data_IF_622545013139
#
_entry.id   IF_622545013139
#
_cell.length_a   1.000
_cell.length_b   1.000
_cell.length_c   1.000
_cell.angle_alpha   90.00
_cell.angle_beta   90.00
_cell.angle_gamma   90.00
#
_symmetry.space_group_name_H-M   'P 1'
#
loop_
_entity.id
_entity.type
_entity.pdbx_description
1 polymer ?
#
# COMPACT_ATOMS: atom_id res chain seq x y z
N UNK A 1 21.25 11.72 7.83
CA UNK A 1 19.82 11.73 7.05
C UNK A 1 18.66 11.98 8.45
N UNK A 2 17.72 12.51 8.59
CA UNK A 2 16.62 12.12 9.42
C UNK A 2 15.54 11.41 8.27
N UNK A 3 14.68 10.56 9.13
CA UNK A 3 14.03 9.88 8.21
C UNK A 3 13.61 9.60 7.03
N UNK A 4 13.10 10.66 6.81
CA UNK A 4 12.16 11.85 5.60
C UNK A 4 13.32 11.29 4.42
N UNK A 5 14.25 12.37 5.01
CA UNK A 5 15.47 12.34 3.80
C UNK A 5 16.08 10.98 3.06
N UNK A 6 16.24 10.23 4.10
CA UNK A 6 16.56 8.42 4.16
C UNK A 6 15.27 8.23 3.08
N UNK A 7 14.20 8.41 3.36
CA UNK A 7 12.88 7.57 2.73
C UNK A 7 13.17 8.32 1.32
N UNK A 8 13.08 9.39 1.27
CA UNK A 8 12.77 10.18 -0.35
C UNK A 8 14.38 9.89 -1.37
N UNK A 9 15.83 9.66 -0.39
CA UNK A 9 16.86 9.42 -1.32
C UNK A 9 16.42 8.35 -1.76
N UNK A 10 16.19 6.76 -0.80
CA UNK A 10 16.08 5.53 -1.46
C UNK A 10 14.85 5.65 -2.85
N UNK A 11 13.95 6.56 -2.82
CA UNK A 11 12.72 6.99 -3.61
C UNK A 11 13.19 7.45 -5.26
N UNK A 12 14.13 8.32 -4.48
CA UNK A 12 14.31 9.21 -5.92
C UNK A 12 15.73 8.56 -6.52
N UNK A 13 16.53 7.45 -5.91
CA UNK A 13 17.52 6.48 -6.20
C UNK A 13 18.94 7.18 -6.03
N UNK A 14 18.95 7.81 -5.00
CA UNK A 14 19.67 8.68 -4.27
C UNK A 14 20.46 7.43 -3.30
N UNK A 15 21.63 7.42 -3.19
CA UNK A 15 22.63 6.48 -1.90
C UNK A 15 22.10 7.27 -0.49
N UNK A 16 21.10 6.71 0.51
CA UNK A 16 21.16 7.22 1.62
C UNK A 16 22.16 6.56 2.47
N UNK A 17 22.32 7.44 3.67
CA UNK A 17 22.83 7.04 4.90
C UNK A 17 23.23 5.67 5.44
N UNK A 18 21.89 5.06 4.94
CA UNK A 18 21.50 3.77 5.38
C UNK A 18 20.39 3.17 4.31
N UNK A 19 20.19 1.97 4.83
CA UNK A 19 18.93 1.57 4.30
C UNK A 19 17.65 1.77 4.82
N UNK A 20 16.75 2.63 4.39
CA UNK A 20 16.07 3.00 4.99
C UNK A 20 14.44 1.58 5.02
N UNK A 21 13.50 1.96 6.37
CA UNK A 21 12.99 0.35 6.54
C UNK A 21 11.08 1.25 6.78
N UNK A 22 10.38 0.67 6.59
CA UNK A 22 8.96 0.67 7.54
C UNK A 22 8.30 -0.95 7.69
N UNK A 23 7.38 -0.38 8.27
CA UNK A 23 6.13 -1.47 9.33
C UNK A 23 4.65 -1.41 8.62
N UNK A 24 4.47 -2.65 8.42
CA UNK A 24 3.14 -2.92 8.00
C UNK A 24 2.55 -4.22 9.15
N UNK A 25 1.51 -3.75 10.06
CA UNK A 25 1.69 -4.42 11.04
C UNK A 25 -0.02 -4.51 11.86
N UNK A 26 -0.45 -5.57 12.14
CA UNK A 26 -1.75 -5.69 12.53
C UNK A 26 -1.74 -4.73 14.08
N UNK A 27 -3.09 -4.68 14.72
CA UNK A 27 -3.25 -3.81 15.70
C UNK A 27 -2.77 -4.78 17.22
N UNK A 28 -2.62 -6.09 16.84
CA UNK A 28 -2.52 -6.96 17.75
C UNK A 28 -0.74 -6.89 18.08
N UNK A 29 -0.21 -7.02 16.97
CA UNK A 29 1.49 -7.17 17.12
C UNK A 29 2.15 -5.47 17.67
N UNK A 30 1.15 -4.75 17.16
CA UNK A 30 1.36 -3.34 18.08
C UNK A 30 1.21 -3.24 19.39
N UNK A 31 0.18 -3.83 19.57
CA UNK A 31 -0.11 -4.18 21.14
C UNK A 31 1.18 -5.00 21.97
N UNK A 32 1.77 -6.33 20.84
CA UNK A 32 2.53 -6.67 21.48
C UNK A 32 4.06 -6.28 21.59
N UNK A 33 4.03 -5.60 20.89
CA UNK A 33 5.18 -4.50 20.59
C UNK A 33 5.48 -3.40 21.68
N UNK A 34 4.03 -3.03 21.76
CA UNK A 34 4.34 -2.03 23.19
C UNK A 34 4.11 -3.24 24.88
N UNK A 35 3.57 -3.83 24.36
CA UNK A 35 4.09 -4.81 26.21
C UNK A 35 5.29 -5.20 26.18
N UNK A 36 6.30 -5.49 25.17
CA UNK A 36 7.56 -5.65 24.95
C UNK A 36 8.48 -4.96 25.91
N UNK A 37 8.45 -3.84 24.66
CA UNK A 37 9.27 -2.56 24.98
C UNK A 37 8.67 -2.09 26.08
N UNK A 38 7.33 -1.63 26.21
CA UNK A 38 7.10 -0.78 27.91
C UNK A 38 5.90 -0.01 27.05
N UNK A 39 4.97 0.70 27.49
CA UNK A 39 3.82 1.48 27.24
C UNK A 39 4.05 2.94 26.46
N UNK A 40 5.37 3.63 27.48
CA UNK A 40 5.82 4.85 26.66
C UNK A 40 7.31 4.88 26.08
N UNK A 41 7.37 3.73 25.04
CA UNK A 41 8.75 3.80 24.39
C UNK A 41 7.95 4.21 22.91
N UNK A 42 9.00 4.57 22.11
CA UNK A 42 8.57 4.94 20.74
C UNK A 42 8.81 3.64 19.86
N UNK A 43 8.15 2.84 19.42
CA UNK A 43 8.65 1.81 19.11
C UNK A 43 9.30 2.22 17.56
N UNK A 44 8.80 2.79 17.00
CA UNK A 44 9.50 3.07 15.66
C UNK A 44 10.81 3.87 15.83
N UNK A 45 11.20 4.18 16.90
CA UNK A 45 12.44 5.01 17.14
C UNK A 45 13.22 4.05 18.13
N UNK A 46 12.37 3.08 18.51
CA UNK A 46 13.15 1.65 19.45
C UNK A 46 13.91 0.45 18.28
N UNK A 47 12.99 0.56 16.96
CA UNK A 47 13.18 -0.37 16.04
C UNK A 47 14.14 0.43 14.78
N UNK A 48 14.19 1.60 14.67
CA UNK A 48 14.81 2.34 14.53
C UNK A 48 14.05 2.72 12.77
N UNK A 49 13.04 2.25 12.71
CA UNK A 49 12.00 2.33 11.67
C UNK A 49 12.24 3.90 11.03
N UNK A 50 12.05 4.37 9.82
CA UNK A 50 11.69 5.43 9.12
C UNK A 50 10.64 5.78 9.14
N UNK A 51 9.71 4.64 8.24
CA UNK A 51 8.14 5.01 7.98
C UNK A 51 7.88 5.68 7.26
N UNK A 52 6.76 5.45 6.43
CA UNK A 52 5.53 6.76 5.69
C UNK A 52 4.27 6.96 6.83
N UNK A 53 4.75 7.76 7.19
CA UNK A 53 3.14 8.49 7.89
C UNK A 53 2.12 8.52 7.27
N UNK A 54 0.85 7.61 7.22
CA UNK A 54 -0.39 7.83 5.99
C UNK A 54 -0.98 8.75 7.30
N UNK A 55 -1.75 9.69 6.13
CA UNK A 55 -2.84 11.00 6.62
C UNK A 55 -4.04 10.21 6.20
N UNK A 56 -4.81 11.04 6.88
CA UNK A 56 -6.59 10.99 5.50
C UNK A 56 -7.51 12.10 6.59
N UNK A 57 -8.30 12.46 5.42
CA UNK A 57 -9.05 13.77 5.42
C UNK A 57 -10.40 12.78 6.33
N UNK A 58 -10.93 13.87 7.85
CA UNK A 58 -11.93 13.42 8.66
C UNK A 58 -13.06 13.12 7.87
N UNK A 59 -13.75 11.90 8.13
CA UNK A 59 -15.08 11.74 7.94
C UNK A 59 -16.29 12.93 8.62
N UNK A 60 -16.82 13.55 7.76
CA UNK A 60 -18.15 14.68 8.57
C UNK A 60 -19.46 14.67 7.99
N UNK A 61 -19.54 13.52 7.09
CA UNK A 61 -21.00 12.73 5.90
C UNK A 61 -21.94 12.03 7.17
N UNK A 62 -22.82 11.62 6.66
CA UNK A 62 -24.23 11.00 7.41
C UNK A 62 -23.36 10.00 8.09
N UNK A 63 -24.06 9.89 9.37
CA UNK A 63 -24.28 8.89 10.37
C UNK A 63 -23.97 7.53 9.78
N UNK A 64 -22.88 6.89 9.72
CA UNK A 64 -22.92 5.39 9.34
C UNK A 64 -23.60 4.70 10.09
N UNK A 65 -24.47 3.58 9.90
CA UNK A 65 -24.98 2.65 11.16
C UNK A 65 -24.15 1.62 11.11
N UNK A 66 -24.48 1.86 12.68
CA UNK A 66 -23.70 -0.16 13.41
C UNK A 66 -24.40 -0.61 13.90
N UNK A 67 -25.39 -1.80 13.13
CA UNK A 67 -26.36 -2.10 14.52
C UNK A 67 -25.43 -3.65 14.44
N UNK A 68 -26.26 -3.93 15.59
CA UNK A 68 -25.51 -5.38 16.37
C UNK A 68 -24.24 -6.16 15.50
N UNK A 69 -23.00 -5.72 15.36
CA UNK A 69 -21.53 -6.57 14.72
C UNK A 69 -21.53 -6.42 13.32
N UNK A 70 -22.56 -5.21 12.82
CA UNK A 70 -22.19 -4.99 11.53
C UNK A 70 -21.95 -3.30 11.10
N UNK A 71 -20.55 -2.66 10.76
CA UNK A 71 -19.78 -1.68 9.75
C UNK A 71 -20.44 -1.45 8.84
N UNK A 72 -20.77 -0.13 8.52
CA UNK A 72 -21.27 0.18 7.21
C UNK A 72 -20.50 1.29 6.82
N UNK A 73 -19.46 1.73 5.42
CA UNK A 73 -18.30 2.74 5.16
C UNK A 73 -19.24 3.50 4.04
N UNK A 74 -18.48 4.56 3.98
CA UNK A 74 -19.39 5.99 3.25
C UNK A 74 -19.74 5.27 1.94
N UNK A 75 -19.22 4.42 1.48
CA UNK A 75 -19.43 3.79 -0.14
C UNK A 75 -20.60 2.75 0.30
N UNK A 76 -21.44 2.67 1.57
CA UNK A 76 -22.48 1.67 1.30
C UNK A 76 -21.92 0.41 1.86
N UNK A 77 -20.70 -0.33 1.88
CA UNK A 77 -20.34 -1.32 1.99
C UNK A 77 -20.56 -2.11 3.18
N UNK A 78 -21.09 -3.08 3.48
CA UNK A 78 -20.80 -3.71 4.91
C UNK A 78 -19.94 -4.56 5.11
N UNK A 79 -19.89 -5.01 6.58
CA UNK A 79 -18.45 -5.47 7.26
C UNK A 79 -19.00 -6.08 8.41
N UNK A 80 -18.57 -7.52 8.39
CA UNK A 80 -18.79 -7.98 9.60
C UNK A 80 -16.75 -8.55 10.29
N UNK A 81 -17.31 -8.46 11.26
CA UNK A 81 -15.59 -8.70 12.23
C UNK A 81 -15.68 -10.25 12.48
N UNK A 82 -14.82 -10.81 11.75
CA UNK A 82 -14.88 -12.48 11.70
C UNK A 82 -13.28 -12.30 12.94
N UNK A 83 -13.80 -13.05 14.21
CA UNK A 83 -12.28 -13.33 14.92
C UNK A 83 -11.76 -14.98 14.62
N UNK A 84 -10.81 -15.02 14.49
CA UNK A 84 -9.69 -15.84 13.47
C UNK A 84 -8.92 -16.67 14.77
N UNK A 85 -8.87 -16.61 16.16
CA UNK A 85 -8.30 -16.81 17.07
C UNK A 85 -7.26 -15.89 17.74
N UNK A 86 -6.20 -15.27 16.73
CA UNK A 86 -4.96 -15.06 17.14
C UNK A 86 -5.48 -13.04 16.51
N UNK A 87 -6.53 -13.05 15.80
CA UNK A 87 -7.28 -11.20 16.30
C UNK A 87 -8.40 -11.23 15.50
N UNK A 88 -8.90 -10.40 14.52
CA UNK A 88 -9.85 -10.06 14.45
C UNK A 88 -9.60 -9.00 12.86
N UNK A 89 -10.66 -9.19 11.88
CA UNK A 89 -10.81 -8.39 10.61
C UNK A 89 -11.92 -8.43 10.25
N UNK A 90 -12.29 -7.09 9.18
CA UNK A 90 -13.38 -6.84 9.06
C UNK A 90 -13.79 -7.32 7.49
N UNK A 91 -14.81 -8.35 7.57
CA UNK A 91 -14.41 -8.96 5.80
C UNK A 91 -16.32 -7.94 5.43
N UNK A 92 -15.64 -7.57 4.53
CA UNK A 92 -16.88 -7.44 3.65
C UNK A 92 -18.13 -8.28 3.28
N UNK A 93 -19.34 -7.60 3.37
CA UNK A 93 -20.33 -8.68 3.21
C UNK A 93 -21.81 -8.00 2.27
N UNK A 94 -22.45 -8.82 1.53
CA UNK A 94 -23.39 -8.37 0.69
C UNK A 94 -23.07 -6.84 -0.19
N UNK A 95 -22.57 -7.28 -1.32
CA UNK A 95 -21.63 -6.13 -2.04
C UNK A 95 -23.02 -4.83 -2.08
N UNK A 96 -23.37 -4.31 -2.45
CA UNK A 96 -24.33 -3.15 -2.00
C UNK A 96 -24.76 -2.59 -3.83
N UNK A 97 -24.22 -3.42 -4.87
CA UNK A 97 -24.24 -3.34 -6.31
C UNK A 97 -24.03 -4.59 -7.12
N UNK A 98 -24.40 -5.43 -5.63
CA UNK A 98 -24.30 -7.33 -6.08
C UNK A 98 -25.70 -7.72 -7.50
N UNK A 99 -26.93 -6.65 -7.54
CA UNK A 99 -27.98 -7.06 -7.88
C UNK A 99 -28.45 -5.75 -9.10
N UNK A 100 -26.94 -4.85 -9.46
CA UNK A 100 -27.38 -3.96 -10.66
C UNK A 100 -26.94 -4.50 -11.46
N UNK A 101 -28.42 -3.83 -12.85
CA UNK A 101 -28.14 -4.39 -14.15
C UNK A 101 -27.91 -3.62 -14.78
N UNK A 102 -28.26 -2.23 -14.73
CA UNK A 102 -28.18 -1.66 -16.15
C UNK A 102 -27.39 -0.28 -15.48
N UNK A 103 -27.40 0.52 -16.17
CA UNK A 103 -26.56 1.67 -15.62
C UNK A 103 -27.15 2.82 -15.37
N UNK A 104 -28.81 2.70 -15.39
CA UNK A 104 -29.86 3.62 -14.56
C UNK A 104 -29.68 2.76 -12.97
N UNK A 105 -29.25 1.85 -12.67
CA UNK A 105 -29.28 1.28 -11.12
C UNK A 105 -28.14 1.81 -10.79
N UNK A 106 -26.78 2.32 -11.80
CA UNK A 106 -25.80 2.64 -11.11
C UNK A 106 -26.04 4.14 -10.90
N UNK A 107 -26.61 4.92 -11.28
CA UNK A 107 -27.18 6.12 -11.46
C UNK A 107 -27.51 6.61 -10.43
N UNK A 108 -28.59 5.66 -10.18
CA UNK A 108 -29.67 5.93 -9.03
C UNK A 108 -29.20 5.15 -7.50
N UNK A 109 -27.78 4.63 -7.66
CA UNK A 109 -27.44 4.61 -6.23
C UNK A 109 -26.36 5.88 -5.87
N UNK A 110 -26.53 5.66 -3.97
CA UNK A 110 -26.26 6.90 -3.37
C UNK A 110 -24.32 6.52 -3.79
N UNK A 111 -24.07 7.56 -3.88
CA UNK A 111 -22.44 7.58 -4.11
C UNK A 111 -22.12 8.71 -3.39
N UNK A 112 -20.96 8.02 -2.69
CA UNK A 112 -20.49 9.05 -1.74
C UNK A 112 -19.83 10.52 -2.29
N UNK A 113 -19.97 11.54 -1.24
CA UNK A 113 -19.80 12.73 -1.64
C UNK A 113 -18.18 13.28 -1.06
N UNK A 114 -17.52 14.24 -1.93
CA UNK A 114 -16.22 14.56 -1.03
C UNK A 114 -16.83 16.05 -0.05
N UNK A 115 -17.89 16.47 -0.36
CA UNK A 115 -18.08 17.69 1.01
C UNK A 115 -18.31 16.26 2.66
N UNK A 116 -18.66 15.29 2.41
CA UNK A 116 -18.50 14.52 3.85
C UNK A 116 -17.20 14.52 4.68
N UNK A 117 -16.22 14.56 3.71
CA UNK A 117 -14.71 14.95 4.19
C UNK A 117 -14.02 16.34 5.02
N UNK A 118 -13.66 16.97 5.78
CA UNK A 118 -12.93 17.64 6.00
C UNK A 118 -11.54 17.39 5.96
N UNK A 119 -10.76 18.80 5.50
CA UNK A 119 -9.45 18.62 5.08
C UNK A 119 -8.71 19.37 5.75
N UNK A 120 -9.68 20.46 6.95
CA UNK A 120 -8.83 21.55 7.48
C UNK A 120 -7.62 21.33 8.46
N UNK A 121 -7.66 19.98 8.91
CA UNK A 121 -6.68 19.53 9.58
C UNK A 121 -5.28 18.71 8.85
N UNK A 122 -5.65 18.49 8.06
CA UNK A 122 -4.42 18.03 7.01
C UNK A 122 -3.13 19.09 6.62
N UNK A 123 -3.20 19.74 6.94
CA UNK A 123 -2.13 20.82 6.30
C UNK A 123 -1.14 20.40 7.59
N UNK A 124 -1.63 21.54 8.87
CA UNK A 124 -0.69 21.54 10.01
C UNK A 124 -0.44 19.88 10.44
N UNK A 125 -1.60 18.94 10.20
CA UNK A 125 -0.77 17.28 10.50
C UNK A 125 0.44 17.22 9.51
N UNK A 126 0.39 17.32 8.17
CA UNK A 126 1.17 17.15 7.12
C UNK A 126 2.45 18.16 7.82
N UNK A 127 2.37 19.41 8.41
CA UNK A 127 3.95 20.35 8.36
C UNK A 127 4.42 19.58 9.80
N UNK A 128 3.75 18.87 10.85
CA UNK A 128 4.31 18.08 11.77
C UNK A 128 5.38 16.96 11.59
N UNK A 129 4.20 15.90 10.67
CA UNK A 129 4.98 14.73 10.30
C UNK A 129 6.29 15.27 9.47
N UNK A 130 6.32 16.09 8.17
CA UNK A 130 7.01 16.50 7.54
C UNK A 130 8.63 16.62 8.10
N UNK A 131 8.51 17.25 9.41
CA UNK A 131 9.63 17.58 9.68
C UNK A 131 10.83 16.08 10.03
N UNK A 132 10.55 15.04 10.16
CA UNK A 132 11.00 14.05 10.43
C UNK A 132 10.84 13.00 9.10
N UNK A 133 9.50 12.75 9.66
CA UNK A 133 8.96 11.53 8.24
C UNK A 133 8.74 12.14 7.03
N UNK A 134 8.24 11.09 6.07
CA UNK A 134 7.56 11.16 4.91
C UNK A 134 6.24 11.26 5.36
N UNK A 135 5.45 11.61 4.59
CA UNK A 135 3.67 12.36 4.89
C UNK A 135 3.48 11.76 3.33
N UNK A 136 2.48 10.52 3.93
CA UNK A 136 1.24 9.78 2.90
C UNK A 136 0.20 10.17 3.09
N UNK A 137 -0.49 10.39 2.08
CA UNK A 137 -1.88 10.63 1.81
C UNK A 137 -2.51 10.02 0.70
N UNK A 138 -3.46 9.69 0.82
CA UNK A 138 -4.21 9.03 -0.42
C UNK A 138 -4.82 7.38 -0.57
N UNK A 139 -5.73 6.90 -0.78
CA UNK A 139 -5.75 5.52 -1.66
C UNK A 139 -6.39 5.19 -2.44
N UNK A 140 -6.45 5.12 -3.59
CA UNK A 140 -6.94 4.65 -4.78
C UNK A 140 -6.67 2.97 -5.16
N UNK A 141 -7.79 1.78 -5.18
CA UNK A 141 -7.73 0.44 -5.65
C UNK A 141 -9.02 0.89 -6.67
N UNK A 142 -8.96 1.09 -8.04
CA UNK A 142 -10.26 1.01 -8.67
C UNK A 142 -10.72 -0.30 -8.65
N UNK A 143 -9.88 -1.37 -9.17
CA UNK A 143 -10.38 -2.65 -9.23
C UNK A 143 -10.67 -3.29 -7.75
N UNK A 144 -9.77 -3.68 -6.64
CA UNK A 144 -10.73 -3.63 -5.30
C UNK A 144 -12.04 -3.09 -5.04
N UNK A 145 -12.08 -1.62 -5.44
CA UNK A 145 -13.31 -1.15 -4.50
C UNK A 145 -14.81 -1.72 -6.00
N UNK A 146 -14.16 -1.97 -7.44
CA UNK A 146 -15.16 -2.49 -8.16
C UNK A 146 -15.71 -4.16 -7.52
N UNK A 147 -14.76 -4.83 -7.19
CA UNK A 147 -15.27 -6.22 -6.16
C UNK A 147 -15.65 -5.72 -4.94
N UNK A 148 -15.40 -4.82 -4.25
CA UNK A 148 -16.40 -4.52 -3.25
C UNK A 148 -17.35 -4.13 -3.34
N UNK A 149 -17.68 -3.22 -4.04
CA UNK A 149 -19.43 -2.81 -4.84
C UNK A 149 -20.17 -3.66 -5.64
N UNK A 150 -19.64 -4.87 -6.37
CA UNK A 150 -19.92 -5.51 -7.26
C UNK A 150 -20.53 -7.25 -6.84
N UNK A 151 -19.34 -7.27 -6.04
CA UNK A 151 -19.18 -8.94 -5.57
C UNK A 151 -17.80 -9.41 -6.42
N UNK A 152 -17.21 -10.17 -6.05
CA UNK A 152 -15.80 -10.52 -6.45
C UNK A 152 -15.62 -11.66 -8.23
N UNK A 153 -16.78 -11.72 -7.78
CA UNK A 153 -17.27 -13.05 -9.28
C UNK A 153 -18.05 -11.69 -10.35
N UNK A 154 -18.67 -10.81 -9.80
CA UNK A 154 -19.59 -9.72 -10.77
C UNK A 154 -18.03 -8.62 -11.56
N UNK A 155 -17.03 -8.85 -10.38
CA UNK A 155 -16.23 -7.82 -10.49
C UNK A 155 -15.21 -8.55 -12.34
N UNK A 156 -15.72 -9.97 -11.82
CA UNK A 156 -14.45 -10.34 -13.17
C UNK A 156 -15.36 -10.97 -14.22
N UNK A 157 -16.69 -11.24 -13.96
CA UNK A 157 -16.96 -11.67 -15.32
C UNK A 157 -17.64 -10.35 -16.14
N UNK A 158 -17.95 -9.10 -15.41
CA UNK A 158 -18.52 -7.86 -15.86
C UNK A 158 -17.82 -6.74 -16.81
N UNK A 159 -16.64 -6.97 -17.17
CA UNK A 159 -15.71 -6.41 -18.07
C UNK A 159 -15.80 -7.26 -19.82
N UNK A 160 -16.20 -8.37 -19.43
CA UNK A 160 -16.49 -9.19 -20.48
C UNK A 160 -17.56 -9.30 -20.56
N UNK A 161 -18.74 -9.88 -19.89
CA UNK A 161 -20.09 -9.97 -20.10
C UNK A 161 -21.03 -8.02 -20.41
N UNK A 162 -20.25 -7.20 -20.07
CA UNK A 162 -20.89 -6.00 -19.91
C UNK A 162 -20.61 -4.85 -19.48
N UNK A 163 -19.27 -5.10 -20.69
CA UNK A 163 -18.28 -4.00 -20.77
C UNK A 163 -18.58 -2.18 -20.73
N UNK A 164 -19.64 -2.04 -20.86
CA UNK A 164 -20.27 -0.11 -21.09
C UNK A 164 -20.94 -0.03 -19.50
N UNK A 165 -21.33 -1.21 -18.88
CA UNK A 165 -21.79 -1.18 -17.23
C UNK A 165 -20.54 -0.93 -16.22
N UNK A 166 -19.69 -2.01 -17.00
CA UNK A 166 -18.26 -1.68 -16.59
C UNK A 166 -17.41 -0.51 -16.05
N UNK A 167 -17.11 0.40 -17.63
CA UNK A 167 -17.10 1.17 -17.84
C UNK A 167 -17.56 2.60 -17.38
N UNK A 168 -18.69 2.17 -17.11
CA UNK A 168 -19.42 3.32 -16.17
C UNK A 168 -19.38 3.28 -14.73
N UNK A 169 -19.51 1.90 -14.38
CA UNK A 169 -19.05 1.49 -12.68
C UNK A 169 -17.54 2.16 -12.49
N UNK A 170 -16.78 1.70 -13.42
CA UNK A 170 -15.73 2.59 -12.96
C UNK A 170 -14.98 4.11 -12.98
N UNK A 171 -15.73 4.71 -13.51
CA UNK A 171 -16.30 6.05 -13.82
C UNK A 171 -16.54 6.89 -12.67
N UNK A 172 -17.62 6.19 -12.34
CA UNK A 172 -18.10 6.65 -11.25
C UNK A 172 -17.68 6.31 -9.90
N UNK A 173 -17.01 5.60 -9.68
CA UNK A 173 -15.68 5.39 -8.66
C UNK A 173 -14.89 6.21 -8.33
N UNK A 174 -14.20 6.36 -10.04
CA UNK A 174 -12.87 7.18 -10.21
C UNK A 174 -13.22 8.69 -10.21
N UNK A 175 -14.34 9.55 -10.45
CA UNK A 175 -14.73 10.41 -10.22
C UNK A 175 -14.89 10.97 -8.63
N UNK A 176 -15.40 10.44 -8.28
CA UNK A 176 -15.94 10.82 -6.69
C UNK A 176 -13.77 10.66 -6.35
N UNK A 177 -13.12 9.42 -6.15
CA UNK A 177 -11.21 9.24 -5.76
C UNK A 177 -11.53 10.28 -6.26
N UNK A 178 -11.51 11.01 -7.69
CA UNK A 178 -10.27 11.85 -8.23
C UNK A 178 -10.29 13.23 -7.46
N UNK A 179 -11.90 13.38 -7.11
CA UNK A 179 -11.94 14.64 -6.52
C UNK A 179 -11.91 14.85 -5.33
N UNK A 180 -11.98 14.12 -4.61
CA UNK A 180 -11.47 13.68 -2.84
C UNK A 180 -9.82 13.89 -2.90
N UNK A 181 -8.92 13.62 -3.93
CA UNK A 181 -7.66 13.50 -4.21
C UNK A 181 -7.14 14.77 -4.36
N UNK A 182 -7.30 15.19 -5.61
CA UNK A 182 -7.39 16.76 -6.03
C UNK A 182 -7.73 17.67 -4.64
N UNK A 183 -8.55 17.68 -3.73
CA UNK A 183 -8.92 18.40 -3.01
C UNK A 183 -7.94 18.29 -1.23
N UNK A 184 -7.63 16.84 -1.05
CA UNK A 184 -6.82 16.84 -0.60
C UNK A 184 -5.41 17.22 -0.75
N UNK A 185 -5.11 17.14 -1.91
CA UNK A 185 -3.34 17.35 -2.49
C UNK A 185 -3.35 19.39 -2.47
N UNK A 186 -4.87 19.57 -2.66
CA UNK A 186 -4.59 21.41 -2.96
C UNK A 186 -4.76 21.70 -1.11
N UNK A 187 -5.78 21.45 -0.70
CA UNK A 187 -5.64 21.45 1.03
C UNK A 187 -3.83 21.33 1.56
N UNK A 188 -3.59 20.35 1.23
CA UNK A 188 -1.86 19.56 1.88
C UNK A 188 -0.91 20.92 0.99
N UNK A 189 -1.18 21.56 -0.20
CA UNK A 189 -0.26 22.42 -0.67
C UNK A 189 1.49 22.07 -0.80
N UNK A 190 1.49 21.09 -1.27
CA UNK A 190 3.13 20.41 -1.27
C UNK A 190 3.79 20.22 -0.47
N UNK A 191 2.98 19.57 0.82
CA UNK A 191 3.11 18.84 1.94
C UNK A 191 3.19 17.60 1.98
N UNK A 192 2.33 17.02 1.05
CA UNK A 192 2.25 15.77 0.92
C UNK A 192 3.76 14.76 0.13
N UNK A 193 4.32 13.63 0.28
CA UNK A 193 5.55 13.15 -0.28
C UNK A 193 4.87 12.04 -1.16
N UNK A 194 4.07 11.29 -0.27
CA UNK A 194 4.19 9.88 -1.20
C UNK A 194 1.95 9.81 -1.38
N UNK A 195 1.43 9.04 -2.20
CA UNK A 195 0.19 8.86 -2.03
C UNK A 195 0.46 7.74 -2.83
N UNK A 196 -1.37 6.34 -2.42
CA UNK A 196 -1.37 5.39 -3.09
C UNK A 196 -2.47 5.35 -4.20
N UNK A 197 -1.87 4.69 -5.30
CA UNK A 197 -2.53 4.27 -6.38
C UNK A 197 -1.87 2.81 -6.90
N UNK A 198 -2.93 2.09 -5.83
CA UNK A 198 -2.69 0.36 -6.02
C UNK A 198 -3.98 -0.23 -6.07
N UNK A 199 -3.78 -1.54 -6.10
CA UNK A 199 -5.00 -2.43 -6.16
C UNK A 199 -4.46 -3.87 -6.04
N UNK A 200 -5.11 -5.03 -6.20
CA UNK A 200 -4.78 -5.90 -6.04
C UNK A 200 -5.11 -7.19 -7.46
N UNK A 201 -4.36 -7.14 -8.16
CA UNK A 201 -4.30 -7.91 -9.43
C UNK A 201 -3.84 -9.51 -9.50
N UNK A 202 -2.76 -9.45 -8.21
CA UNK A 202 -2.00 -11.02 -8.20
C UNK A 202 -2.78 -11.93 -7.14
N UNK A 203 -2.52 -13.09 -7.43
CA UNK A 203 -2.94 -14.80 -6.46
C UNK A 203 -1.22 -14.74 -6.04
N UNK A 204 -1.19 -15.77 -5.24
CA UNK A 204 -0.36 -16.41 -5.05
C UNK A 204 0.47 -17.60 -6.11
N UNK A 205 -0.23 -17.65 -7.30
CA UNK A 205 -0.09 -18.62 -8.27
C UNK A 205 -0.18 -17.95 -9.87
N UNK A 206 -0.50 -16.51 -9.90
CA UNK A 206 -0.77 -16.07 -11.42
C UNK A 206 -1.89 -14.73 -10.76
N UNK A 207 -1.97 -13.98 -12.13
CA UNK A 207 -2.14 -12.73 -12.14
C UNK A 207 -4.58 -13.43 -12.09
N UNK A 208 -5.33 -12.43 -11.41
CA UNK A 208 -6.82 -12.49 -11.28
C UNK A 208 -7.27 -12.20 -12.55
N UNK A 209 -7.00 -11.13 -13.04
CA UNK A 209 -7.58 -10.90 -14.64
C UNK A 209 -6.25 -10.93 -15.84
N UNK A 210 -6.73 -10.98 -17.07
CA UNK A 210 -5.75 -11.26 -17.78
C UNK A 210 -5.51 -9.12 -18.20
N UNK A 211 -3.89 -9.21 -18.75
CA UNK A 211 -2.91 -8.19 -19.18
C UNK A 211 -4.49 -7.26 -20.59
N UNK A 212 -5.06 -7.93 -20.96
CA UNK A 212 -6.07 -7.00 -21.51
C UNK A 212 -7.43 -6.39 -20.91
N UNK A 213 -7.50 -6.91 -19.93
CA UNK A 213 -8.99 -6.41 -18.89
C UNK A 213 -8.30 -5.38 -18.15
N UNK A 214 -6.78 -5.81 -17.68
CA UNK A 214 -6.19 -4.58 -17.31
C UNK A 214 -5.77 -3.27 -17.90
N UNK A 215 -5.63 -3.47 -19.32
CA UNK A 215 -5.42 -2.52 -19.90
C UNK A 215 -6.51 -1.68 -20.66
N UNK A 216 -7.85 -2.57 -20.95
CA UNK A 216 -8.87 -1.71 -21.47
C UNK A 216 -10.10 -1.17 -20.58
N UNK A 217 -9.79 -1.38 -19.11
CA UNK A 217 -10.73 -1.31 -18.25
C UNK A 217 -9.94 -0.45 -16.55
N UNK A 218 -8.58 -0.95 -16.28
CA UNK A 218 -8.32 -0.42 -14.70
C UNK A 218 -7.23 0.73 -15.57
N UNK A 219 -6.04 0.28 -15.84
CA UNK A 219 -5.40 1.03 -16.32
C UNK A 219 -5.55 2.55 -17.04
N UNK A 220 -6.52 3.02 -17.67
CA UNK A 220 -6.70 3.96 -17.75
C UNK A 220 -7.25 4.67 -16.89
N UNK A 221 -7.92 4.49 -15.54
CA UNK A 221 -8.02 5.26 -14.26
C UNK A 221 -7.14 5.35 -13.34
N UNK A 222 -6.24 4.18 -13.89
CA UNK A 222 -4.87 4.47 -12.42
C UNK A 222 -4.02 5.89 -13.27
N UNK A 223 -3.50 5.48 -14.29
CA UNK A 223 -3.00 6.77 -15.40
C UNK A 223 -3.62 8.10 -14.89
N UNK A 224 -4.94 8.45 -14.85
CA UNK A 224 -5.21 9.87 -14.62
C UNK A 224 -4.75 10.03 -12.80
N UNK A 225 -4.76 9.20 -12.06
CA UNK A 225 -4.18 9.34 -10.39
C UNK A 225 -2.71 9.71 -10.43
N UNK A 226 -2.31 8.50 -11.14
CA UNK A 226 -0.76 8.63 -11.37
C UNK A 226 -0.61 9.94 -11.97
N UNK A 227 -1.07 10.88 -12.67
CA UNK A 227 -0.88 11.90 -13.60
C UNK A 227 -1.23 13.51 -12.68
N UNK A 228 -2.31 13.40 -11.65
CA UNK A 228 -2.77 13.67 -11.10
C UNK A 228 -1.59 14.42 -9.40
N UNK A 229 -1.11 12.84 -9.11
CA UNK A 229 0.01 12.63 -8.15
C UNK A 229 0.93 13.72 -8.27
N UNK A 230 1.50 12.88 -9.73
CA UNK A 230 2.50 13.53 -10.43
C UNK A 230 2.80 15.65 -10.52
N UNK A 231 1.67 15.79 -10.86
CA UNK A 231 0.92 17.39 -11.39
C UNK A 231 1.29 18.26 -9.82
N UNK A 232 1.07 17.49 -9.07
CA UNK A 232 1.54 18.09 -7.24
C UNK A 232 3.20 17.88 -7.19
N UNK A 233 3.47 17.28 -7.87
CA UNK A 233 5.28 16.63 -7.49
C UNK A 233 5.16 15.44 -6.27
N UNK A 234 4.38 14.54 -6.32
CA UNK A 234 3.69 13.55 -5.51
C UNK A 234 4.06 11.90 -5.53
N UNK A 235 4.95 11.43 -4.91
CA UNK A 235 5.37 10.14 -5.73
C UNK A 235 4.36 9.54 -5.46
N UNK A 236 4.51 8.21 -6.49
CA UNK A 236 3.07 6.98 -6.41
C UNK A 236 3.42 5.88 -5.58
N UNK A 237 3.01 5.29 -4.59
CA UNK A 237 3.26 4.00 -4.47
C UNK A 237 1.91 3.15 -4.78
N UNK A 238 2.22 2.24 -5.59
CA UNK A 238 2.00 0.54 -5.71
C UNK A 238 2.28 -0.19 -5.10
N UNK A 239 0.77 -0.46 -4.14
CA UNK A 239 0.63 -1.67 -3.77
C UNK A 239 0.19 -3.24 -4.72
N UNK A 240 0.40 -4.50 -4.75
CA UNK A 240 -0.40 -5.50 -5.54
C UNK A 240 0.79 -6.71 -5.18
N UNK A 241 -0.48 -6.67 -4.26
CA UNK A 241 0.17 -8.63 -3.85
C UNK A 241 0.26 -9.65 -4.50
N UNK A 242 0.98 -10.97 -4.74
CA UNK A 242 1.22 -11.79 -5.01
C UNK A 242 1.71 -11.78 -7.02
N UNK A 243 1.66 -12.90 -7.52
CA UNK A 243 2.15 -12.90 -8.84
C UNK A 243 1.69 -11.64 -9.95
N UNK A 244 2.46 -10.65 -9.64
CA UNK A 244 1.93 -9.40 -10.85
C UNK A 244 2.79 -9.10 -11.83
N UNK A 245 3.83 -9.87 -12.18
CA UNK A 245 5.16 -9.90 -12.61
C UNK A 245 4.54 -8.94 -14.15
N UNK A 246 3.64 -9.89 -15.07
CA UNK A 246 3.02 -9.17 -16.28
C UNK A 246 1.95 -7.69 -16.26
N UNK A 247 1.75 -7.47 -15.64
CA UNK A 247 1.93 -5.96 -15.39
C UNK A 247 2.64 -4.90 -14.77
N UNK A 248 3.92 -5.39 -14.26
CA UNK A 248 5.08 -4.56 -13.93
C UNK A 248 5.76 -3.73 -14.74
N UNK A 249 5.38 -4.14 -16.38
CA UNK A 249 5.98 -3.19 -17.62
C UNK A 249 4.86 -1.61 -17.69
N UNK A 250 3.59 -2.00 -17.38
CA UNK A 250 3.05 -1.13 -17.82
C UNK A 250 2.66 -0.05 -16.85
N UNK A 251 2.83 -0.99 -15.56
CA UNK A 251 3.02 0.08 -13.74
C UNK A 251 4.06 0.72 -14.27
N UNK A 252 5.20 0.57 -14.69
CA UNK A 252 6.29 1.78 -15.16
C UNK A 252 5.98 2.35 -16.18
N UNK A 253 5.23 2.18 -17.23
CA UNK A 253 5.03 3.01 -18.03
C UNK A 253 4.34 4.15 -17.87
N UNK A 254 3.08 3.12 -16.75
CA UNK A 254 2.30 4.48 -16.38
C UNK A 254 2.95 5.61 -15.30
N UNK A 255 3.97 5.35 -15.18
CA UNK A 255 4.59 5.96 -13.99
C UNK A 255 4.64 6.20 -12.79
N UNK A 256 4.51 5.05 -12.04
CA UNK A 256 5.07 4.56 -10.79
C UNK A 256 5.84 4.79 -10.15
N UNK A 257 6.17 5.25 -8.95
CA UNK A 257 7.38 5.56 -8.25
C UNK A 257 8.32 4.39 -7.27
N UNK A 258 7.28 3.73 -6.44
CA UNK A 258 7.67 2.87 -5.63
C UNK A 258 6.58 1.30 -5.80
N UNK A 259 7.45 0.24 -6.40
CA UNK A 259 6.47 -1.14 -6.12
C UNK A 259 6.65 -1.48 -4.50
N UNK A 260 5.56 -1.83 -4.15
CA UNK A 260 5.23 -2.73 -3.06
C UNK A 260 4.34 -4.07 -3.09
N UNK A 261 4.26 -5.42 -2.72
CA UNK A 261 5.41 -5.72 -1.53
C UNK A 261 6.64 -6.55 -2.34
N UNK A 262 6.28 -6.48 -3.66
CA UNK A 262 7.81 -7.73 -3.82
C UNK A 262 7.91 -9.10 -3.53
N UNK A 263 6.56 -9.22 -3.65
CA UNK A 263 6.34 -10.54 -2.58
C UNK A 263 6.88 -12.12 -3.54
N UNK A 264 8.41 -12.42 -4.04
CA UNK A 264 9.32 -13.03 -4.90
C UNK A 264 9.06 -14.14 -4.40
N UNK A 265 7.79 -14.83 -3.31
CA UNK A 265 7.54 -16.09 -3.25
C UNK A 265 6.76 -16.32 -4.30
N UNK A 266 6.06 -15.50 -5.08
CA UNK A 266 4.77 -15.98 -6.59
C UNK A 266 5.81 -16.12 -7.72
N UNK A 267 5.19 -16.74 -8.77
CA UNK A 267 5.57 -16.84 -9.64
C UNK A 267 6.03 -15.43 -10.54
N UNK A 268 7.02 -15.35 -11.45
CA UNK A 268 7.60 -14.45 -12.28
C UNK A 268 8.22 -13.58 -10.84
N UNK A 269 8.16 -13.79 -10.17
CA UNK A 269 8.48 -11.95 -8.74
C UNK A 269 10.10 -11.89 -8.32
N UNK A 270 10.78 -13.18 -8.78
CA UNK A 270 12.02 -13.17 -8.64
C UNK A 270 12.79 -11.74 -8.33
N UNK A 271 13.75 -11.55 -7.45
CA UNK A 271 14.36 -10.20 -6.99
C UNK A 271 15.33 -9.99 -7.94
N UNK A 272 15.90 -10.74 -8.25
CA UNK A 272 17.19 -10.31 -8.50
C UNK A 272 16.72 -10.00 -10.31
N UNK A 273 16.12 -10.63 -10.45
CA UNK A 273 15.12 -10.43 -12.70
C UNK A 273 14.40 -8.82 -11.92
N UNK A 274 13.85 -8.77 -11.01
CA UNK A 274 13.46 -6.76 -10.76
C UNK A 274 14.30 -6.19 -10.88
N UNK A 275 15.06 -6.36 -9.97
CA UNK A 275 16.08 -5.12 -9.68
C UNK A 275 16.46 -5.15 -11.40
N UNK A 276 17.05 -6.00 -11.51
CA UNK A 276 17.99 -5.66 -13.24
C UNK A 276 16.78 -5.45 -14.37
N UNK A 277 15.88 -5.21 -14.37
CA UNK A 277 14.56 -5.33 -15.32
C UNK A 277 14.24 -3.71 -14.80
N UNK A 278 13.74 -3.31 -14.13
CA UNK A 278 13.16 -2.35 -13.05
C UNK A 278 13.82 -0.90 -12.37
N UNK A 279 14.67 -1.66 -11.91
CA UNK A 279 15.44 -1.21 -10.61
C UNK A 279 16.00 0.28 -10.91
N UNK A 280 16.03 0.56 -11.90
CA UNK A 280 16.46 2.05 -12.63
C UNK A 280 15.02 3.00 -12.45
N UNK A 281 13.96 2.55 -12.63
CA UNK A 281 12.98 3.22 -12.94
C UNK A 281 11.70 3.07 -11.35
N UNK A 282 12.31 1.78 -10.17
CA UNK A 282 11.43 1.57 -9.27
C UNK A 282 12.29 1.39 -8.29
N UNK A 283 11.85 2.26 -6.87
CA UNK A 283 12.08 2.11 -5.67
C UNK A 283 11.55 0.89 -5.61
N UNK A 284 12.01 -0.36 -4.87
CA UNK A 284 11.39 -1.41 -4.40
C UNK A 284 10.83 -1.28 -2.27
N UNK A 285 9.89 -1.62 -2.22
CA UNK A 285 9.21 -1.17 -0.68
C UNK A 285 8.57 -2.62 -0.44
N UNK A 286 9.21 -3.29 0.53
CA UNK A 286 9.10 -4.54 1.34
C UNK A 286 9.96 -5.93 1.10
N UNK A 287 9.62 -6.88 0.32
CA UNK A 287 10.91 -8.08 0.21
C UNK A 287 10.97 -8.98 1.24
N UNK A 288 10.56 -8.93 2.76
CA UNK A 288 10.77 -9.40 3.90
C UNK A 288 9.11 -10.12 3.51
N UNK A 289 9.55 -12.09 3.99
CA UNK A 289 8.53 -12.65 3.81
C UNK A 289 7.98 -12.80 4.93
N UNK A 290 6.82 -12.20 5.17
CA UNK A 290 5.76 -12.73 6.44
C UNK A 290 4.91 -13.96 6.52
N UNK A 291 5.50 -14.69 5.40
CA UNK A 291 4.57 -15.98 5.48
C UNK A 291 4.99 -17.32 5.87
N UNK A 292 6.70 -16.98 5.67
CA UNK A 292 7.10 -18.13 6.11
C UNK A 292 8.37 -18.14 7.05
N UNK A 293 9.41 -16.66 6.84
CA UNK A 293 10.55 -15.97 7.03
C UNK A 293 10.18 -15.53 8.44
N UNK A 294 9.59 -14.69 8.74
CA UNK A 294 8.82 -13.60 9.75
C UNK A 294 8.02 -14.32 11.15
N UNK A 295 7.37 -15.36 10.09
CA UNK A 295 6.80 -15.95 11.14
C UNK A 295 7.02 -17.20 11.85
N UNK A 296 7.84 -18.12 11.04
CA UNK A 296 8.49 -19.53 11.39
C UNK A 296 9.79 -19.87 11.43
N UNK A 297 10.63 -18.99 10.61
CA UNK A 297 12.24 -18.74 10.70
C UNK A 297 12.83 -18.71 11.99
N UNK A 298 13.87 -19.18 12.36
CA UNK A 298 14.59 -18.75 13.65
C UNK A 298 15.21 -17.07 13.26
N UNK A 299 15.35 -16.25 14.47
CA UNK A 299 16.28 -14.86 14.39
C UNK A 299 17.54 -14.88 13.48
N UNK A 300 18.10 -15.97 13.31
CA UNK A 300 19.45 -15.73 12.48
C UNK A 300 18.61 -16.24 11.15
N UNK A 301 18.16 -17.04 10.68
CA UNK A 301 17.26 -16.61 9.40
C UNK A 301 16.66 -15.72 8.44
N UNK A 302 15.87 -14.70 10.07
CA UNK A 302 15.49 -13.64 9.36
C UNK A 302 17.05 -12.62 9.26
N UNK A 303 17.58 -12.42 9.60
CA UNK A 303 18.74 -11.56 9.32
C UNK A 303 19.42 -12.20 8.21
N UNK A 304 19.69 -13.32 8.41
CA UNK A 304 20.01 -13.70 6.64
C UNK A 304 18.88 -13.13 5.78
N UNK A 305 18.29 -13.72 6.01
CA UNK A 305 17.08 -13.07 4.59
C UNK A 305 17.16 -11.48 4.63
N UNK A 306 17.01 -10.66 5.53
CA UNK A 306 17.68 -9.64 5.64
C UNK A 306 18.62 -9.30 4.69
N UNK A 307 19.57 -9.32 4.92
CA UNK A 307 20.79 -9.02 4.29
C UNK A 307 20.61 -9.71 2.72
N UNK A 308 20.02 -10.62 2.62
CA UNK A 308 19.77 -11.38 1.12
C UNK A 308 18.63 -10.10 0.73
N UNK A 309 17.78 -9.56 1.19
CA UNK A 309 16.99 -9.02 0.39
C UNK A 309 17.72 -7.88 0.00
N UNK A 310 18.75 -7.01 1.05
CA UNK A 310 19.58 -5.55 0.88
C UNK A 310 20.62 -5.71 -0.17
N UNK A 311 20.78 -6.88 -0.28
CA UNK A 311 22.28 -7.19 -0.99
C UNK A 311 21.75 -7.31 -2.82
N UNK A 312 20.58 -7.93 -2.50
CA UNK A 312 19.57 -7.81 -4.36
C UNK A 312 19.47 -6.18 -4.71
N UNK A 313 18.27 -6.03 -3.93
CA UNK A 313 17.26 -4.92 -4.05
C UNK A 313 17.97 -3.44 -3.93
N UNK A 314 19.12 -3.74 -3.15
CA UNK A 314 19.79 -2.33 -3.01
C UNK A 314 21.00 -2.75 -3.94
N UNK A 315 21.22 -3.54 -4.66
CA UNK A 315 22.77 -3.69 -5.18
C UNK A 315 23.59 -2.84 -6.46
N UNK A 316 23.33 -1.85 -6.74
CA UNK A 316 23.40 -0.25 -6.94
C UNK A 316 23.56 0.81 -5.74
N UNK A 317 23.32 0.17 -4.50
CA UNK A 317 23.46 1.12 -2.65
C UNK A 317 21.57 1.95 -3.38
N UNK A 318 20.70 2.14 -4.00
CA UNK A 318 19.43 3.03 -4.39
C UNK A 318 18.55 2.06 -4.76
N UNK A 319 17.44 2.88 -4.34
CA UNK A 319 15.73 2.41 -4.99
C UNK A 319 15.63 1.29 -3.91
N UNK A 320 15.60 1.10 -2.87
CA UNK A 320 15.12 0.32 -1.71
C UNK A 320 14.89 0.68 -0.60
N UNK A 321 13.28 0.39 0.03
CA UNK A 321 13.43 0.63 1.10
C UNK A 321 12.55 -0.82 1.97
N UNK A 322 13.43 -1.44 3.21
CA UNK A 322 13.22 -2.67 3.78
C UNK A 322 11.87 -2.79 4.46
N UNK A 323 10.72 -3.79 4.35
CA UNK A 323 9.75 -3.90 4.70
C UNK A 323 8.70 -5.04 4.78
N UNK A 324 7.79 -5.91 5.49
CA UNK A 324 7.49 -7.25 5.50
C UNK A 324 6.86 -6.76 3.90
N UNK A 325 6.58 -8.04 3.66
CA UNK A 325 5.90 -8.00 2.52
C UNK A 325 3.54 -7.91 2.77
N UNK A 326 3.58 -7.66 3.63
CA UNK A 326 2.52 -7.36 3.79
C UNK A 326 2.50 -6.51 5.63
N UNK A 327 1.02 -7.00 6.00
CA UNK A 327 0.82 -6.72 7.72
C UNK A 327 1.80 -7.95 8.05
N UNK A 328 2.57 -7.59 9.54
CA UNK A 328 2.91 -8.94 9.93
C UNK A 328 2.05 -9.13 10.80
N UNK A 329 1.85 -10.54 11.25
CA UNK A 329 0.32 -11.33 11.61
C UNK A 329 0.65 -11.64 13.40
N UNK A 330 0.16 -11.94 14.42
CA UNK A 330 0.23 -12.15 15.23
C UNK A 330 1.13 -13.27 15.84
N UNK A 331 1.42 -13.97 14.74
CA UNK A 331 1.60 -15.46 14.39
C UNK A 331 3.44 -15.23 14.68
N UNK A 332 3.61 -14.10 14.16
CA UNK A 332 5.45 -13.62 14.31
C UNK A 332 5.88 -13.47 15.47
N UNK A 333 6.38 -14.25 15.76
CA UNK A 333 7.20 -14.23 16.95
C UNK A 333 8.00 -12.77 17.47
N UNK A 334 8.11 -11.67 18.63
CA UNK A 334 8.46 -10.76 18.60
C UNK A 334 10.04 -10.58 18.14
N UNK A 335 10.82 -11.53 18.94
CA UNK A 335 12.21 -11.55 18.53
C UNK A 335 12.38 -12.20 16.98
N UNK A 336 11.82 -12.17 16.02
CA UNK A 336 11.88 -12.19 14.92
C UNK A 336 11.65 -10.40 14.05
N UNK A 337 11.01 -9.97 14.65
CA UNK A 337 10.76 -8.89 14.53
C UNK A 337 11.83 -7.71 14.58
N UNK A 338 11.83 -8.17 15.98
CA UNK A 338 13.35 -7.23 16.04
C UNK A 338 14.53 -7.77 15.68
N UNK A 339 15.05 -9.02 15.79
CA UNK A 339 16.05 -8.91 14.65
C UNK A 339 15.91 -9.08 13.39
N UNK A 340 14.60 -8.62 12.34
CA UNK A 340 14.71 -8.16 10.83
C UNK A 340 14.99 -6.82 11.40
N UNK A 341 14.58 -5.60 12.09
CA UNK A 341 15.16 -4.67 12.19
C UNK A 341 16.49 -3.96 12.52
N UNK A 342 16.61 -4.34 13.67
CA UNK A 342 18.16 -5.00 14.73
C UNK A 342 19.25 -5.03 13.45
N UNK A 343 18.72 -5.94 12.37
CA UNK A 343 19.68 -6.26 11.24
C UNK A 343 19.80 -5.59 10.12
N UNK A 344 18.20 -4.98 9.59
CA UNK A 344 18.04 -4.00 8.75
C UNK A 344 19.35 -2.55 9.12
N UNK A 345 19.50 -2.50 10.62
CA UNK A 345 19.96 -1.31 10.86
C UNK A 345 21.43 -1.27 11.11
N UNK A 346 22.03 -2.53 11.24
CA UNK A 346 23.15 -2.77 11.28
C UNK A 346 23.99 -2.94 10.01
N UNK A 347 23.20 -3.70 9.31
CA UNK A 347 23.81 -4.02 7.72
C UNK A 347 24.02 -3.60 7.25
N UNK A 348 22.55 -2.54 7.07
CA UNK A 348 22.11 -1.60 6.10
C UNK A 348 22.95 -0.33 6.32
N UNK A 349 23.52 -0.20 7.64
CA UNK A 349 24.17 1.09 8.02
C UNK A 349 25.75 1.28 6.91
N UNK A 350 26.36 -0.29 7.20
CA UNK A 350 27.28 -0.60 6.83
C UNK A 350 27.57 -1.10 5.47
N UNK A 351 26.78 -1.88 4.42
CA UNK A 351 26.14 -1.34 3.39
C UNK A 351 26.10 -0.19 2.50
N UNK A 352 25.89 0.72 3.00
CA UNK A 352 25.52 2.50 2.28
C UNK A 352 27.31 2.69 2.43
N UNK A 353 28.07 2.66 3.88
CA UNK A 353 28.93 3.54 3.74
C UNK A 353 30.14 2.50 3.09
N UNK A 354 29.68 1.52 2.36
CA UNK A 354 31.08 1.10 1.30
C UNK A 354 30.76 1.72 0.11
N UNK A 355 29.70 2.38 -0.05
CA UNK A 355 28.87 2.57 -1.49
C UNK A 355 29.33 4.33 -1.61
N UNK A 356 30.06 5.18 -0.34
CA UNK A 356 29.80 6.30 -0.57
C UNK A 356 31.22 6.76 -0.41
N UNK A 357 31.91 5.62 -0.24
CA UNK A 357 33.63 6.03 -0.57
C UNK A 357 33.82 5.39 -1.84
#
# INVERSE_FOLDING_TARGET
MNSRERVLAAINHEIPDRIPTDIWATPEVWSNLKAYFGENVDIMEALHIDGIMWMSPKYIGPKLSVDEGWKIDYWGIRYKLVNYGLGAYEEPVGPPLAYAKTIRDLEAYRWPKVDWFDFSEMREEAKRVRRERVVGAGYVAVFFQHCLLRGFKNALLDPILRPEFTRRLLDLISDFLYELHLRMFEACDGLIDVTQVTDDFGTQNGPMISLKVFRDFYRPHMKKFIDLAHSFGIKVFHHDDGAIRIFVPDLVEMGIDILNPVQWTCPGMNLEELKTEFGKHLCFHGGMDNQRILSFATPEQVRAEVRRCIDTLASDGTGYILAPCHNIQPVSPIENIIAMYDEAYRYGSKYSEKRLI
#
